data_IF_765640269357
#
_entry.id   IF_765640269357
#
_cell.length_a   1.000
_cell.length_b   1.000
_cell.length_c   1.000
_cell.angle_alpha   90.00
_cell.angle_beta   90.00
_cell.angle_gamma   90.00
#
_symmetry.space_group_name_H-M   'P 1'
#
loop_
_entity.id
_entity.type
_entity.pdbx_description
1 polymer ?
#
# COMPACT_ATOMS: atom_id res chain seq x y z
N UNK A 1 -0.59 13.22 5.40
CA UNK A 1 0.53 12.03 5.72
C UNK A 1 1.38 12.60 4.31
N UNK A 2 2.76 12.32 4.95
CA UNK A 2 3.81 12.63 3.73
C UNK A 2 4.18 11.20 3.73
N UNK A 3 4.84 11.37 2.95
CA UNK A 3 5.53 9.49 2.36
C UNK A 3 6.55 9.18 3.17
N UNK A 4 7.18 9.75 3.64
CA UNK A 4 8.30 9.51 4.48
C UNK A 4 7.42 8.81 6.16
N UNK A 5 6.68 9.61 6.65
CA UNK A 5 5.58 9.18 7.52
C UNK A 5 5.36 7.63 6.83
N UNK A 6 4.67 7.31 6.16
CA UNK A 6 3.56 6.20 5.65
C UNK A 6 4.77 5.01 5.62
N UNK A 7 6.22 5.29 5.36
CA UNK A 7 7.43 4.62 5.06
C UNK A 7 8.17 4.03 6.43
N UNK A 8 8.00 5.09 7.54
CA UNK A 8 8.52 4.99 8.88
C UNK A 8 7.43 4.28 9.05
N UNK A 9 6.19 4.30 9.30
CA UNK A 9 5.23 3.66 10.07
C UNK A 9 5.10 2.05 9.46
N UNK A 10 5.17 2.08 8.04
CA UNK A 10 5.30 0.87 7.45
C UNK A 10 6.52 -0.07 8.28
N UNK A 11 7.83 0.25 8.08
CA UNK A 11 8.73 -0.15 8.78
C UNK A 11 8.46 -0.62 10.37
N UNK A 12 8.20 0.12 10.80
CA UNK A 12 7.44 -0.25 12.22
C UNK A 12 6.74 -1.78 12.77
N UNK A 13 5.69 -1.51 11.49
CA UNK A 13 4.17 -2.48 11.50
C UNK A 13 5.25 -3.97 10.88
N UNK A 14 6.13 -3.86 10.02
CA UNK A 14 7.14 -4.88 9.84
C UNK A 14 7.72 -5.57 10.13
N UNK A 15 8.22 -4.98 11.43
CA UNK A 15 9.14 -5.37 12.42
C UNK A 15 8.09 -6.47 13.53
N UNK A 16 6.75 -5.90 13.92
CA UNK A 16 5.90 -6.66 14.37
C UNK A 16 4.76 -7.79 13.96
N UNK A 17 5.26 -7.79 12.82
CA UNK A 17 3.89 -8.62 11.84
C UNK A 17 4.75 -9.93 11.28
N UNK A 18 4.48 -11.41 11.72
CA UNK A 18 5.39 -12.27 10.56
C UNK A 18 4.98 -12.07 9.32
N UNK A 19 6.15 -12.52 8.69
CA UNK A 19 6.07 -12.61 6.99
C UNK A 19 5.30 -12.95 6.52
N UNK A 20 4.48 -14.39 7.36
CA UNK A 20 3.02 -15.08 5.97
C UNK A 20 2.29 -13.93 6.33
N UNK A 21 1.98 -12.77 7.22
CA UNK A 21 0.92 -11.71 7.40
C UNK A 21 1.53 -10.96 6.32
N UNK A 22 2.50 -10.36 5.92
CA UNK A 22 3.14 -9.15 5.80
C UNK A 22 2.10 -8.54 4.51
N UNK A 23 2.15 -9.44 3.60
CA UNK A 23 1.17 -9.41 2.13
C UNK A 23 -0.40 -8.86 2.44
N UNK A 24 -0.88 -9.64 3.38
CA UNK A 24 -2.21 -9.21 3.70
C UNK A 24 -2.03 -7.75 4.40
N UNK A 25 -1.30 -7.52 5.72
CA UNK A 25 -1.48 -6.55 6.55
C UNK A 25 -0.64 -5.12 5.38
N UNK A 26 -0.13 -5.29 4.44
CA UNK A 26 0.19 -4.40 3.26
C UNK A 26 -1.35 -3.62 2.97
N UNK A 27 -1.81 -4.78 2.46
CA UNK A 27 -3.07 -4.43 1.95
C UNK A 27 -3.64 -3.85 2.51
N UNK A 28 -4.10 -4.28 3.73
CA UNK A 28 -5.16 -3.89 4.86
C UNK A 28 -4.41 -1.67 5.08
N UNK A 29 -3.16 -1.73 5.17
CA UNK A 29 -2.69 -0.55 5.33
C UNK A 29 -2.84 0.34 4.39
N UNK A 30 -2.87 0.07 3.15
CA UNK A 30 -3.25 1.06 2.31
C UNK A 30 -4.70 1.31 2.11
N UNK A 31 -5.43 0.27 2.87
CA UNK A 31 -6.85 1.10 2.69
C UNK A 31 -7.07 1.75 3.69
N UNK A 32 -6.28 1.41 4.65
CA UNK A 32 -6.02 2.28 5.92
C UNK A 32 -5.85 3.73 5.29
N UNK A 33 -4.75 3.91 4.75
CA UNK A 33 -4.19 5.40 4.04
C UNK A 33 -5.13 5.91 3.55
N UNK A 34 -5.95 5.28 2.77
CA UNK A 34 -7.03 5.79 1.75
C UNK A 34 -8.16 6.00 2.31
N UNK A 35 -8.61 5.82 3.59
CA UNK A 35 -9.69 5.93 4.51
C UNK A 35 -8.92 7.43 5.27
N UNK A 36 -8.20 7.82 5.44
CA UNK A 36 -7.46 8.52 5.87
C UNK A 36 -7.52 9.62 5.08
N UNK A 37 -7.39 9.73 3.84
CA UNK A 37 -7.35 11.10 2.78
C UNK A 37 -6.05 10.68 1.83
N UNK A 38 -5.17 9.59 2.22
CA UNK A 38 -3.69 10.08 1.66
C UNK A 38 -3.79 9.35 -0.33
N UNK A 39 -3.19 11.02 -0.89
CA UNK A 39 -3.67 10.54 -2.24
C UNK A 39 -2.93 9.54 -2.93
N UNK A 40 -3.43 9.24 -3.84
CA UNK A 40 -2.96 8.20 -5.11
C UNK A 40 -1.56 8.39 -5.12
N UNK A 41 -1.39 9.52 -5.40
CA UNK A 41 0.13 10.30 -5.65
C UNK A 41 1.03 9.90 -4.82
N UNK A 42 0.39 10.16 -3.49
CA UNK A 42 1.22 10.02 -2.66
C UNK A 42 1.97 8.27 -2.35
N UNK A 43 0.83 7.54 -2.67
CA UNK A 43 0.73 6.16 -2.30
C UNK A 43 1.89 5.61 -3.52
N UNK A 44 1.74 6.23 -4.83
CA UNK A 44 2.29 5.92 -5.56
C UNK A 44 4.34 6.24 -5.72
N UNK A 45 4.76 6.96 -4.40
CA UNK A 45 5.88 7.98 -4.06
C UNK A 45 6.41 6.89 -3.53
N UNK A 46 5.50 6.17 -2.82
CA UNK A 46 6.15 5.05 -1.50
C UNK A 46 6.51 3.85 -2.15
N UNK A 47 6.58 3.76 -3.71
CA UNK A 47 6.86 2.79 -4.07
C UNK A 47 8.34 2.17 -3.84
N UNK A 48 8.67 1.29 -4.04
CA UNK A 48 10.35 1.01 -3.89
C UNK A 48 11.31 0.94 -3.04
N UNK A 49 10.20 1.11 -1.69
CA UNK A 49 10.92 0.73 0.02
C UNK A 49 10.68 -0.58 0.23
N UNK A 50 9.86 -1.31 -0.20
CA UNK A 50 9.58 -2.61 0.16
C UNK A 50 8.79 -3.15 -0.62
N UNK A 51 9.14 -4.73 -1.07
CA UNK A 51 8.59 -5.42 -1.86
C UNK A 51 6.75 -5.72 -1.56
N UNK A 52 7.08 -6.16 -0.27
CA UNK A 52 5.28 -6.06 0.03
C UNK A 52 4.56 -4.99 0.15
N UNK A 53 5.11 -3.75 0.23
CA UNK A 53 4.27 -2.83 0.26
C UNK A 53 4.42 -2.37 -1.43
N UNK A 54 5.26 -2.30 -2.14
CA UNK A 54 4.91 -2.14 -3.51
C UNK A 54 4.11 -3.12 -4.01
N UNK A 55 3.90 -4.20 -3.85
CA UNK A 55 2.92 -5.26 -4.05
C UNK A 55 1.32 -4.85 -3.97
N UNK A 56 1.24 -4.71 -2.65
CA UNK A 56 0.32 -4.42 -2.15
C UNK A 56 -0.37 -3.11 -3.11
N UNK A 57 0.84 -1.89 -3.09
CA UNK A 57 0.64 -0.61 -3.65
C UNK A 57 0.02 -0.98 -5.63
N UNK A 58 0.47 -2.09 -5.96
CA UNK A 58 0.30 -2.38 -7.51
C UNK A 58 -1.38 -3.05 -7.18
N UNK A 59 -1.83 -3.89 -6.56
CA UNK A 59 -2.76 -4.57 -6.26
C UNK A 59 -3.64 -3.63 -6.03
N UNK A 60 -3.54 -3.00 -5.10
CA UNK A 60 -4.39 -1.45 -4.75
C UNK A 60 -5.09 -0.96 -5.81
N UNK A 61 -3.88 -0.31 -6.92
CA UNK A 61 -4.41 0.28 -8.02
C UNK A 61 -5.00 -0.67 -8.88
N UNK A 62 -4.70 -2.63 -9.19
CA UNK A 62 -5.05 -2.93 -9.95
C UNK A 62 -6.44 -3.21 -10.17
N UNK A 63 -7.14 -3.13 -8.60
CA UNK A 63 -8.47 -3.57 -8.07
C UNK A 63 -9.31 -2.23 -8.07
N UNK A 64 -8.34 -1.30 -7.67
CA UNK A 64 -9.34 0.10 -7.46
C UNK A 64 -9.29 0.88 -9.10
N UNK A 65 -9.13 0.47 -9.97
CA UNK A 65 -8.70 0.68 -11.15
C UNK A 65 -9.62 0.97 -11.72
N UNK A 66 -10.83 0.82 -11.93
CA UNK A 66 -11.84 1.23 -13.02
C UNK A 66 -11.83 0.56 -14.25
N UNK A 67 -11.66 1.18 -14.47
CA UNK A 67 -11.56 0.63 -15.32
C UNK A 67 -12.00 -0.44 -16.26
N UNK A 68 -12.30 -0.07 -16.48
CA UNK A 68 -12.22 -0.92 -17.47
C UNK A 68 -12.26 -1.90 -17.55
N UNK A 69 -12.13 -2.15 -17.11
CA UNK A 69 -11.79 -3.04 -17.82
C UNK A 69 -12.16 -3.69 -18.18
N UNK A 70 -11.49 -3.96 -18.68
CA UNK A 70 -11.85 -4.94 -18.62
C UNK A 70 -11.97 -5.40 -19.24
N UNK A 71 -12.07 -5.67 -19.37
CA UNK A 71 -11.84 -6.83 -19.24
C UNK A 71 -12.33 -7.46 -19.59
N UNK A 72 -12.47 -7.82 -19.56
CA UNK A 72 -12.28 -8.47 -20.29
C UNK A 72 -13.02 -9.00 -20.09
#
# INVERSE_FOLDING_TARGET
>A
MNEQLIVDNWILFKDHVDKKQLSLVAEEYLELLADYGVEDQTLKNVVGNCDYLDKAILYYFDDHADDDSDYE
#
